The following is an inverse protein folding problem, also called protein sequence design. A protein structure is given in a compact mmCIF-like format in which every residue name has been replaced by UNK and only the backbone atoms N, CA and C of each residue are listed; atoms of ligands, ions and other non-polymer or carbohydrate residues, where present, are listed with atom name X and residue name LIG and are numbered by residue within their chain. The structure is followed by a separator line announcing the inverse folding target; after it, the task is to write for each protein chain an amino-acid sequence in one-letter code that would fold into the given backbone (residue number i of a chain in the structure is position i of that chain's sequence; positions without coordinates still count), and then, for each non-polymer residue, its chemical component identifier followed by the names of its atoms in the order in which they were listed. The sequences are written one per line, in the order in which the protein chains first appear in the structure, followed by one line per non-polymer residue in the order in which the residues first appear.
data_IF_906091672226
#
_entry.id   IF_906091672226
#
_cell.length_a   1.000
_cell.length_b   1.000
_cell.length_c   1.000
_cell.angle_alpha   90.00
_cell.angle_beta   90.00
_cell.angle_gamma   90.00
#
_symmetry.space_group_name_H-M   'P 1'
#
loop_
_entity.id
_entity.type
_entity.pdbx_description
1 polymer ?
#
# COMPACT_ATOMS: atom_id res chain seq x y z
N UNK A 1 12.56 -9.50 -9.57
CA UNK A 1 12.13 -8.34 -8.89
C UNK A 1 12.50 -7.48 -7.99
N UNK A 2 12.65 -6.74 -8.14
CA UNK A 2 13.19 -5.71 -7.10
C UNK A 2 12.76 -4.52 -6.65
N UNK A 3 12.57 -4.66 -5.04
CA UNK A 3 11.93 -3.33 -4.42
C UNK A 3 12.75 -2.38 -4.63
N UNK A 4 11.73 -1.49 -5.00
CA UNK A 4 11.92 0.38 -4.96
C UNK A 4 12.08 0.84 -4.03
N UNK A 5 12.56 1.50 -3.31
CA UNK A 5 12.86 1.95 -2.11
C UNK A 5 12.13 3.12 -1.93
N UNK A 6 11.68 3.94 -0.74
CA UNK A 6 10.56 5.03 -0.81
C UNK A 6 11.36 6.06 0.31
N UNK A 7 12.41 6.94 -0.41
CA UNK A 7 13.05 7.53 0.29
C UNK A 7 12.49 8.91 1.39
N UNK A 8 11.10 8.69 1.10
CA UNK A 8 10.12 9.37 2.39
C UNK A 8 9.91 8.80 3.83
N UNK A 9 10.09 7.42 3.63
CA UNK A 9 10.05 6.49 4.91
C UNK A 9 10.87 7.26 6.11
N UNK A 10 10.63 8.10 7.32
CA UNK A 10 11.01 8.20 8.47
C UNK A 10 11.23 9.70 8.42
N UNK A 11 10.60 10.63 7.23
CA UNK A 11 10.22 12.00 7.40
C UNK A 11 9.07 12.40 8.00
N UNK A 12 9.20 12.93 9.15
CA UNK A 12 8.61 13.08 10.56
C UNK A 12 7.06 13.80 9.85
N UNK A 13 6.95 14.40 8.77
CA UNK A 13 5.67 14.92 8.10
C UNK A 13 5.10 14.06 7.25
N UNK A 14 5.86 12.64 7.13
CA UNK A 14 5.06 12.13 6.07
C UNK A 14 4.54 10.90 6.64
N UNK A 15 3.09 10.67 6.04
CA UNK A 15 1.61 10.27 6.44
C UNK A 15 1.51 8.98 5.34
N UNK A 16 1.90 9.07 4.31
CA UNK A 16 0.90 8.57 3.14
C UNK A 16 0.16 7.19 3.04
N UNK A 17 -1.14 7.23 3.23
CA UNK A 17 -1.95 5.97 4.07
C UNK A 17 -1.80 5.08 2.69
N UNK A 18 -1.37 5.12 1.52
CA UNK A 18 -1.40 4.29 0.58
C UNK A 18 -0.05 3.56 0.84
N UNK A 19 1.26 4.42 1.21
CA UNK A 19 2.84 4.00 0.84
C UNK A 19 3.46 4.15 2.53
N UNK A 20 3.21 4.24 3.27
CA UNK A 20 4.26 4.59 4.30
C UNK A 20 3.95 3.44 5.27
N UNK A 21 5.31 2.96 5.94
CA UNK A 21 5.17 1.20 6.09
C UNK A 21 4.85 2.11 7.94
N UNK A 22 5.18 3.19 8.47
CA UNK A 22 5.39 3.60 9.68
C UNK A 22 3.86 4.39 10.10
N UNK A 23 2.78 4.59 9.05
CA UNK A 23 1.41 4.73 9.26
C UNK A 23 0.59 3.41 9.37
N UNK A 24 0.09 2.79 10.84
CA UNK A 24 -0.10 2.23 11.01
C UNK A 24 -2.17 2.00 10.65
N UNK A 25 -2.48 3.27 10.11
CA UNK A 25 -3.70 3.16 9.66
C UNK A 25 -3.91 2.72 8.48
N UNK A 26 -2.43 2.94 7.53
CA UNK A 26 -2.13 2.86 5.99
C UNK A 26 -2.42 1.60 5.51
N UNK A 27 -2.14 1.50 4.07
CA UNK A 27 -2.23 0.52 3.25
C UNK A 27 -0.66 -0.13 3.20
N UNK A 28 0.35 0.90 3.61
CA UNK A 28 1.53 0.10 3.55
C UNK A 28 2.01 -1.07 2.38
N UNK A 29 1.50 -0.49 1.35
CA UNK A 29 2.10 -0.55 -0.23
C UNK A 29 3.41 -0.44 -0.65
N UNK A 30 3.73 -1.60 -0.92
CA UNK A 30 5.37 -1.89 -1.66
C UNK A 30 5.80 -1.91 -2.90
N UNK A 31 6.14 -1.31 -3.72
CA UNK A 31 6.46 -1.54 -5.19
C UNK A 31 7.84 -1.94 -5.45
N UNK A 32 7.75 -2.26 -6.64
CA UNK A 32 8.77 -3.55 -7.21
C UNK A 32 9.14 -3.45 -8.71
N UNK A 33 10.39 -3.34 -9.02
CA UNK A 33 10.64 -2.99 -10.66
C UNK A 33 10.45 -4.82 -10.76
N UNK A 34 9.76 -4.97 -12.63
CA UNK A 34 10.09 -6.05 -12.93
C UNK A 34 9.88 -6.09 -14.04
N UNK A 35 10.84 -6.22 -14.78
CA UNK A 35 11.78 -5.53 -16.33
C UNK A 35 10.97 -4.10 -16.62
N UNK A 36 9.75 -4.06 -17.39
CA UNK A 36 9.45 -2.64 -17.82
C UNK A 36 8.49 -2.38 -16.74
N UNK A 37 7.81 -3.03 -15.91
CA UNK A 37 6.34 -2.65 -15.09
C UNK A 37 7.35 -2.42 -13.67
N UNK A 38 6.12 -1.76 -13.43
CA UNK A 38 5.76 -1.45 -11.51
C UNK A 38 5.48 -2.23 -11.10
N UNK A 39 5.61 -3.22 -10.14
CA UNK A 39 4.43 -4.12 -9.76
C UNK A 39 4.30 -3.19 -8.18
N UNK A 40 3.11 -3.73 -7.26
CA UNK A 40 2.52 -4.25 -5.94
C UNK A 40 1.84 -5.13 -5.55
N UNK A 41 2.37 -6.00 -4.44
CA UNK A 41 1.71 -7.16 -4.01
C UNK A 41 1.34 -7.05 -2.73
N UNK A 42 0.00 -7.13 -3.13
CA UNK A 42 -0.44 -6.29 -1.31
C UNK A 42 -1.72 -7.79 -0.87
N UNK A 43 -1.43 -7.44 0.69
CA UNK A 43 -2.45 -8.42 1.26
C UNK A 43 -3.48 -7.86 2.44
N UNK A 44 -4.57 -7.86 1.86
CA UNK A 44 -5.34 -7.07 2.72
C UNK A 44 -5.50 -7.93 4.36
N UNK A 45 -5.54 -6.54 5.27
CA UNK A 45 -5.50 -6.94 6.43
C UNK A 45 -6.88 -6.99 6.81
N UNK A 46 -7.69 -7.60 8.33
CA UNK A 46 -8.80 -7.52 8.34
C UNK A 46 -9.94 -6.38 8.85
N UNK A 47 -8.89 -5.05 9.11
CA UNK A 47 -9.72 -3.92 9.08
C UNK A 47 -9.94 -3.05 7.42
N UNK A 48 -9.50 -3.77 6.54
CA UNK A 48 -10.11 -3.05 5.10
C UNK A 48 -11.17 -3.93 4.82
N UNK A 49 -11.80 -4.68 5.49
CA UNK A 49 -13.15 -5.66 4.89
C UNK A 49 -14.10 -4.80 4.87
N UNK A 50 -15.05 -4.75 3.91
CA UNK A 50 -16.36 -4.32 4.31
C UNK A 50 -17.76 -5.08 4.61
N UNK A 51 -18.08 -6.11 4.14
CA UNK A 51 -18.98 -7.17 4.30
C UNK A 51 -17.75 -7.99 4.49
N UNK A 52 -18.26 -9.10 4.91
CA UNK A 52 -17.36 -10.88 5.60
C UNK A 52 -16.56 -10.88 4.40
N UNK A 53 -15.61 -11.32 4.65
CA UNK A 53 -14.41 -11.67 3.06
C UNK A 53 -14.48 -10.95 1.83
N UNK A 54 -14.57 -9.84 2.34
CA UNK A 54 -14.54 -8.85 0.96
C UNK A 54 -13.82 -7.26 1.07
N UNK A 55 -12.91 -7.28 0.13
CA UNK A 55 -11.98 -5.79 0.72
C UNK A 55 -13.43 -4.82 0.17
N UNK A 56 -13.18 -3.94 0.88
CA UNK A 56 -14.17 -2.41 1.02
C UNK A 56 -13.25 -1.78 -0.31
N UNK A 57 -14.52 -1.27 -0.88
CA UNK A 57 -14.80 -0.56 -2.21
C UNK A 57 -13.49 0.67 -2.23
N UNK A 58 -13.99 1.29 -1.06
CA UNK A 58 -13.09 2.51 -1.31
C UNK A 58 -11.43 2.34 -0.98
N UNK A 59 -11.14 1.21 -0.45
CA UNK A 59 -9.62 0.56 -0.11
C UNK A 59 -9.47 0.01 -1.30
N UNK A 60 -10.24 -0.74 -2.52
CA UNK A 60 -10.13 -1.01 -4.01
C UNK A 60 -9.78 0.12 -4.47
N UNK A 61 -10.07 1.24 -4.65
CA UNK A 61 -10.63 2.46 -5.85
C UNK A 61 -8.81 3.02 -4.80
N UNK A 62 -8.35 3.31 -3.72
CA UNK A 62 -7.42 3.74 -3.21
C UNK A 62 -5.93 2.85 -3.69
N UNK A 63 -6.07 1.55 -4.01
CA UNK A 63 -5.40 0.87 -4.72
C UNK A 63 -4.91 1.17 -6.09
N UNK A 64 -5.97 1.50 -6.71
CA UNK A 64 -6.06 1.71 -8.37
C UNK A 64 -5.57 3.20 -8.61
N UNK A 65 -5.96 3.62 -7.53
CA UNK A 65 -5.45 5.68 -7.95
C UNK A 65 -3.83 5.74 -7.49
#
# INVERSE_FOLDING_TARGET
MKKIINPWVGEHTYHCYGCDPNNEAGLKMEFFEDGDDIVCHWHPRVQFESWRNTLHGGVQATLVD
#
